data_IF_271238160339
#
_entry.id   IF_271238160339
#
_cell.length_a   1.000
_cell.length_b   1.000
_cell.length_c   1.000
_cell.angle_alpha   90.00
_cell.angle_beta   90.00
_cell.angle_gamma   90.00
#
_symmetry.space_group_name_H-M   'P 1'
#
loop_
_entity.id
_entity.type
_entity.pdbx_description
1 polymer ?
#
# COMPACT_ATOMS: atom_id res chain seq x y z
N UNK A 1 -17.35 15.99 -14.90
CA UNK A 1 -18.21 15.34 -14.77
C UNK A 1 -19.44 15.35 -14.36
N UNK A 2 -20.45 14.90 -14.72
CA UNK A 2 -21.78 15.49 -14.31
C UNK A 2 -23.12 14.66 -14.17
N UNK A 3 -23.75 14.15 -13.22
CA UNK A 3 -25.28 13.59 -13.26
C UNK A 3 -26.30 14.40 -12.89
N UNK A 4 -27.13 15.14 -14.13
CA UNK A 4 -28.19 15.74 -14.46
C UNK A 4 -29.58 14.85 -13.92
N UNK A 5 -30.23 15.77 -12.93
CA UNK A 5 -31.56 14.79 -11.89
C UNK A 5 -32.46 15.33 -12.36
N UNK A 6 -33.90 15.15 -12.46
CA UNK A 6 -34.48 15.52 -12.69
C UNK A 6 -36.07 14.95 -11.87
N UNK A 7 -36.48 16.05 -10.96
CA UNK A 7 -37.56 15.49 -10.11
C UNK A 7 -39.39 15.54 -10.57
N UNK A 8 -40.18 15.10 -10.53
CA UNK A 8 -41.42 15.90 -10.88
C UNK A 8 -42.22 15.78 -9.56
N UNK A 9 -43.04 16.88 -9.35
CA UNK A 9 -44.05 17.70 -8.51
C UNK A 9 -44.55 18.82 -8.55
N UNK A 10 -44.50 19.12 -7.03
CA UNK A 10 -45.37 20.67 -7.14
C UNK A 10 -44.67 21.58 -7.38
N UNK A 11 -43.59 21.84 -8.34
CA UNK A 11 -42.52 22.46 -8.72
C UNK A 11 -43.44 23.84 -10.17
N UNK A 12 -43.31 24.92 -9.88
CA UNK A 12 -44.00 26.10 -11.27
C UNK A 12 -43.71 25.29 -12.51
N UNK A 13 -43.12 24.37 -13.00
CA UNK A 13 -43.14 23.70 -14.56
C UNK A 13 -43.44 22.25 -14.33
N UNK A 14 -43.76 21.51 -13.29
CA UNK A 14 -44.34 20.33 -12.53
C UNK A 14 -43.03 19.80 -12.68
N UNK A 15 -41.93 19.91 -13.05
CA UNK A 15 -40.48 19.29 -12.98
C UNK A 15 -39.79 20.47 -12.31
N UNK A 16 -38.04 19.96 -11.17
CA UNK A 16 -37.54 20.29 -11.07
C UNK A 16 -36.51 19.98 -11.34
N UNK A 17 -35.00 20.42 -11.89
CA UNK A 17 -33.97 20.13 -12.56
C UNK A 17 -32.60 20.64 -12.04
N UNK A 18 -31.73 19.70 -11.81
CA UNK A 18 -30.44 20.37 -10.85
C UNK A 18 -29.55 19.40 -11.82
N UNK A 19 -28.05 19.77 -11.44
CA UNK A 19 -26.79 18.91 -12.39
C UNK A 19 -25.77 19.18 -10.98
N UNK A 20 -25.29 17.86 -10.52
CA UNK A 20 -24.26 17.85 -9.67
C UNK A 20 -23.00 17.71 -10.54
N UNK A 21 -22.12 18.70 -10.30
CA UNK A 21 -20.52 18.61 -11.51
C UNK A 21 -19.64 18.57 -10.62
N UNK A 22 -18.44 17.44 -10.70
CA UNK A 22 -17.23 17.44 -9.86
C UNK A 22 -16.46 17.75 -11.56
N UNK A 23 -15.65 18.85 -11.35
CA UNK A 23 -14.76 19.12 -12.29
C UNK A 23 -13.11 19.41 -11.63
N UNK A 24 -12.40 18.47 -12.86
CA UNK A 24 -11.26 17.48 -12.63
C UNK A 24 -10.76 18.45 -13.76
N UNK A 25 -9.16 17.77 -13.69
CA UNK A 25 -7.86 18.06 -14.80
C UNK A 25 -8.03 17.35 -15.51
N UNK A 26 -8.01 17.22 -16.83
CA UNK A 26 -7.93 16.64 -18.26
C UNK A 26 -7.50 15.37 -17.76
N UNK A 27 -6.61 15.04 -17.33
CA UNK A 27 -5.52 13.78 -17.15
C UNK A 27 -5.92 12.81 -16.05
N UNK A 28 -6.77 12.97 -15.03
CA UNK A 28 -7.36 12.54 -13.98
C UNK A 28 -8.31 11.50 -14.19
N UNK A 29 -8.20 10.02 -13.34
CA UNK A 29 -8.51 9.23 -13.41
C UNK A 29 -10.51 9.63 -12.80
N UNK A 30 -11.08 9.43 -13.58
CA UNK A 30 -12.37 9.55 -13.33
C UNK A 30 -13.23 8.39 -12.77
N UNK A 31 -12.65 7.13 -12.69
CA UNK A 31 -13.25 6.22 -12.79
C UNK A 31 -13.99 5.70 -11.50
N UNK A 32 -13.39 6.15 -10.31
CA UNK A 32 -13.91 6.10 -8.97
C UNK A 32 -14.93 7.23 -8.47
N UNK A 33 -14.79 8.44 -9.24
CA UNK A 33 -15.87 9.12 -8.87
C UNK A 33 -17.59 9.33 -9.51
N UNK A 34 -17.62 8.17 -10.55
CA UNK A 34 -18.98 8.27 -11.29
C UNK A 34 -19.93 7.64 -10.26
N UNK A 35 -19.80 6.49 -10.24
CA UNK A 35 -20.40 6.06 -8.61
C UNK A 35 -20.60 7.14 -7.62
N UNK A 36 -19.70 8.23 -6.93
CA UNK A 36 -19.88 8.83 -5.79
C UNK A 36 -20.94 10.19 -6.72
N UNK A 37 -20.23 10.68 -7.42
CA UNK A 37 -21.49 11.48 -8.22
C UNK A 37 -22.95 11.14 -8.68
N UNK A 38 -22.91 10.14 -8.64
CA UNK A 38 -24.12 9.41 -8.66
C UNK A 38 -25.11 9.02 -7.60
N UNK A 39 -24.19 8.69 -7.03
CA UNK A 39 -24.99 8.71 -5.34
C UNK A 39 -25.48 10.10 -4.61
N UNK A 40 -24.84 10.94 -4.69
CA UNK A 40 -24.56 12.30 -4.04
C UNK A 40 -25.74 12.96 -4.91
N UNK A 41 -26.08 12.91 -6.18
CA UNK A 41 -26.94 13.10 -6.98
C UNK A 41 -28.66 12.85 -6.61
N UNK A 42 -28.35 11.37 -6.45
CA UNK A 42 -29.45 10.82 -5.55
C UNK A 42 -29.88 11.11 -3.99
N UNK A 43 -29.20 11.39 -3.20
CA UNK A 43 -29.26 12.19 -1.79
C UNK A 43 -29.95 13.47 -2.06
N UNK A 44 -29.19 13.58 -2.77
CA UNK A 44 -29.52 15.65 -3.52
C UNK A 44 -31.21 15.76 -3.66
N UNK A 45 -31.56 14.78 -4.83
CA UNK A 45 -32.95 14.45 -5.03
C UNK A 45 -34.06 14.01 -3.68
N UNK A 46 -33.62 13.38 -2.88
CA UNK A 46 -33.99 12.54 -1.73
C UNK A 46 -34.78 13.88 -1.32
N UNK A 47 -33.18 14.35 -0.68
CA UNK A 47 -33.61 15.99 0.29
C UNK A 47 -34.57 16.80 -0.54
N UNK A 48 -34.09 16.87 -1.69
CA UNK A 48 -35.24 17.94 -2.69
C UNK A 48 -36.85 17.38 -2.56
N UNK A 49 -37.08 16.13 -2.31
CA UNK A 49 -38.19 15.62 -2.45
C UNK A 49 -39.03 15.77 -0.74
N UNK A 50 -38.23 15.19 0.10
CA UNK A 50 -38.62 15.35 1.39
C UNK A 50 -38.92 16.84 1.81
N UNK A 51 -37.94 17.94 1.88
CA UNK A 51 -37.67 19.10 2.98
C UNK A 51 -37.37 20.40 1.98
N UNK A 52 -37.37 20.22 0.32
CA UNK A 52 -37.14 21.14 -0.73
C UNK A 52 -36.09 21.53 -0.46
N UNK A 53 -35.40 20.95 -0.06
CA UNK A 53 -33.61 20.96 0.37
C UNK A 53 -32.64 22.06 -0.66
N UNK A 54 -32.83 22.05 -2.27
CA UNK A 54 -32.18 23.04 -2.89
C UNK A 54 -33.40 24.11 -3.40
N UNK A 55 -34.55 23.67 -3.59
CA UNK A 55 -35.48 24.46 -4.09
C UNK A 55 -35.95 25.88 -2.66
N UNK A 56 -35.61 25.75 -1.48
CA UNK A 56 -35.57 26.78 -0.76
C UNK A 56 -34.40 26.51 -0.03
N UNK A 57 -33.62 27.51 -0.04
CA UNK A 57 -31.97 27.27 0.52
C UNK A 57 -32.21 28.19 2.05
N UNK A 58 -32.32 27.66 2.91
CA UNK A 58 -32.41 27.61 4.82
C UNK A 58 -30.45 28.28 4.72
N UNK A 59 -30.91 29.16 5.75
CA UNK A 59 -29.34 28.95 6.65
C UNK A 59 -28.81 27.63 7.11
N UNK A 60 -29.46 26.78 7.48
CA UNK A 60 -29.14 25.30 8.06
C UNK A 60 -29.08 24.52 6.70
N UNK A 61 -29.01 24.79 5.79
CA UNK A 61 -28.86 23.73 4.49
C UNK A 61 -27.34 23.27 4.57
N UNK A 62 -26.63 22.90 5.30
CA UNK A 62 -25.39 21.61 5.35
C UNK A 62 -25.41 20.50 4.91
N UNK A 63 -24.19 20.29 3.99
CA UNK A 63 -23.90 18.95 3.58
C UNK A 63 -22.84 18.38 3.77
N UNK A 64 -22.01 17.71 4.73
CA UNK A 64 -20.79 17.60 4.87
C UNK A 64 -20.45 16.02 3.73
N UNK A 65 -19.57 16.06 2.74
CA UNK A 65 -19.28 14.88 2.05
C UNK A 65 -17.68 14.47 2.20
N UNK A 66 -17.58 13.35 2.95
CA UNK A 66 -16.08 12.75 2.70
C UNK A 66 -16.20 11.92 1.87
N UNK A 67 -14.94 11.95 1.16
CA UNK A 67 -14.85 11.34 -0.35
C UNK A 67 -13.32 10.48 0.04
N UNK A 68 -13.26 8.88 0.61
CA UNK A 68 -12.43 7.93 0.63
C UNK A 68 -11.91 8.11 -1.16
N UNK A 69 -10.18 7.98 -1.26
CA UNK A 69 -9.77 7.11 -1.85
C UNK A 69 -10.11 5.60 -2.30
N UNK A 70 -10.14 5.52 -3.33
CA UNK A 70 -10.25 4.07 -3.78
C UNK A 70 -9.07 3.14 -3.84
N UNK A 71 -9.02 2.08 -2.45
CA UNK A 71 -8.18 1.29 -2.88
C UNK A 71 -8.56 -0.10 -3.86
N UNK A 72 -8.18 -0.84 -4.08
CA UNK A 72 -7.85 -2.37 -5.14
C UNK A 72 -8.17 -3.38 -3.55
N UNK A 73 -8.50 -3.91 -4.13
CA UNK A 73 -8.98 -5.45 -3.01
C UNK A 73 -7.58 -6.00 -3.11
N UNK A 74 -6.93 -5.89 -1.87
CA UNK A 74 -5.55 -6.64 -1.75
C UNK A 74 -5.35 -8.16 -2.35
N UNK A 75 -4.10 -8.63 -2.55
CA UNK A 75 -4.13 -10.11 -2.69
C UNK A 75 -4.55 -10.88 -1.05
N UNK A 76 -4.79 -12.29 -1.42
CA UNK A 76 -5.13 -12.71 -0.13
C UNK A 76 -4.21 -13.72 0.69
N UNK A 77 -3.57 -13.09 1.61
CA UNK A 77 -2.39 -13.26 2.47
C UNK A 77 -2.48 -14.62 3.29
N UNK A 78 -1.30 -15.19 3.14
CA UNK A 78 -0.79 -16.36 3.58
C UNK A 78 -0.17 -16.76 5.14
N UNK A 79 -0.55 -17.62 5.52
CA UNK A 79 0.37 -18.08 7.08
C UNK A 79 1.92 -17.48 6.95
N UNK A 80 2.18 -18.04 5.85
CA UNK A 80 4.01 -17.90 5.20
C UNK A 80 4.45 -16.46 5.09
N UNK A 81 3.83 -15.88 4.74
CA UNK A 81 4.05 -14.40 4.03
C UNK A 81 4.44 -13.27 5.26
N UNK A 82 5.60 -12.47 4.87
CA UNK A 82 6.05 -11.96 5.79
C UNK A 82 6.21 -10.56 5.58
N UNK A 83 5.20 -9.67 6.66
CA UNK A 83 4.38 -8.44 5.97
C UNK A 83 5.95 -7.07 6.35
N UNK A 84 6.18 -6.19 5.89
CA UNK A 84 7.15 -5.33 5.89
C UNK A 84 6.14 -4.28 5.92
N UNK A 85 6.76 -3.35 6.73
CA UNK A 85 6.45 -2.05 7.36
C UNK A 85 6.78 -1.11 6.45
N UNK A 86 6.05 -0.19 5.42
CA UNK A 86 6.55 0.82 4.37
C UNK A 86 6.54 2.16 5.62
N UNK A 87 5.78 2.06 6.74
CA UNK A 87 5.47 3.36 7.44
C UNK A 87 6.08 2.78 8.76
N UNK A 88 6.38 3.83 9.70
CA UNK A 88 6.63 3.54 11.29
C UNK A 88 4.75 3.40 11.92
N UNK A 89 4.78 1.91 11.81
CA UNK A 89 3.29 1.63 12.66
C UNK A 89 2.95 2.35 13.49
N UNK A 90 4.48 1.95 14.57
CA UNK A 90 4.10 2.64 15.84
C UNK A 90 3.10 3.93 16.19
N UNK A 91 4.10 5.09 15.09
CA UNK A 91 3.50 6.06 15.15
C UNK A 91 2.13 6.54 14.70
N UNK A 92 1.81 5.60 14.11
CA UNK A 92 0.47 5.58 13.45
C UNK A 92 -1.07 5.25 14.23
N UNK A 93 -0.78 4.26 15.14
CA UNK A 93 -1.74 3.98 16.42
C UNK A 93 -2.16 4.66 17.20
N UNK A 94 -3.21 4.72 17.12
CA UNK A 94 -4.27 5.52 17.88
C UNK A 94 -4.72 4.61 19.21
N UNK A 95 -5.45 5.25 20.28
CA UNK A 95 -5.84 4.46 21.21
C UNK A 95 -7.06 3.80 21.30
N UNK A 96 -7.96 4.08 20.07
CA UNK A 96 -9.14 4.05 20.01
C UNK A 96 -9.41 2.59 18.96
N UNK A 97 -7.55 1.76 18.30
CA UNK A 97 -7.48 1.15 17.60
C UNK A 97 -8.23 0.00 17.53
N UNK A 98 -8.60 -1.16 16.91
CA UNK A 98 -8.60 -2.71 17.14
C UNK A 98 -7.79 -3.50 18.06
N UNK A 99 -7.75 -4.01 18.80
CA UNK A 99 -6.95 -4.55 19.82
C UNK A 99 -6.03 -5.59 18.64
N UNK A 100 -6.75 -6.51 18.25
CA UNK A 100 -5.91 -7.34 16.83
C UNK A 100 -4.47 -6.72 16.44
N UNK A 101 -5.21 -5.22 15.91
CA UNK A 101 -3.91 -4.29 15.08
C UNK A 101 -3.02 -4.13 16.04
N UNK A 102 -3.17 -3.73 17.19
CA UNK A 102 -2.35 -2.75 18.33
C UNK A 102 -1.34 -3.67 18.45
N UNK A 103 -1.97 -4.88 18.79
CA UNK A 103 -0.99 -6.43 19.16
C UNK A 103 -0.22 -6.64 18.05
N UNK A 104 -0.50 -6.72 16.79
CA UNK A 104 0.20 -7.68 15.58
C UNK A 104 0.90 -6.23 15.21
N UNK A 105 1.06 -5.37 15.22
CA UNK A 105 1.38 -4.03 14.26
C UNK A 105 2.82 -3.58 15.39
N UNK A 106 3.15 -4.62 16.50
CA UNK A 106 4.34 -4.50 17.48
C UNK A 106 5.13 -5.43 16.93
N UNK A 107 4.63 -6.62 16.36
CA UNK A 107 5.82 -7.95 15.57
C UNK A 107 5.85 -7.67 14.42
N UNK A 108 5.36 -6.61 13.66
CA UNK A 108 5.87 -6.26 12.08
C UNK A 108 7.18 -6.07 12.38
N UNK A 109 8.03 -6.80 12.08
CA UNK A 109 9.53 -6.10 11.85
C UNK A 109 10.23 -6.75 10.36
N UNK A 110 9.39 -6.97 9.61
CA UNK A 110 9.61 -7.55 8.04
C UNK A 110 10.82 -9.01 7.96
N UNK A 111 10.59 -10.13 9.61
CA UNK A 111 11.29 -11.20 9.52
C UNK A 111 10.31 -12.09 9.94
N UNK A 112 8.81 -11.81 10.77
CA UNK A 112 8.39 -13.01 11.24
C UNK A 112 7.17 -13.15 10.55
N UNK A 113 6.70 -13.98 9.68
CA UNK A 113 5.62 -14.69 9.08
C UNK A 113 4.42 -14.39 9.90
N UNK A 114 3.20 -14.27 9.02
CA UNK A 114 1.87 -13.98 9.99
C UNK A 114 1.51 -14.97 10.94
N UNK A 115 2.00 -16.48 10.76
CA UNK A 115 1.99 -17.42 11.52
C UNK A 115 2.58 -17.13 13.00
N UNK A 116 3.82 -17.01 13.06
CA UNK A 116 4.58 -16.48 14.22
C UNK A 116 4.31 -15.20 14.51
N UNK A 117 3.49 -14.05 13.98
CA UNK A 117 3.24 -12.68 14.59
C UNK A 117 2.16 -13.19 15.12
N UNK A 118 0.96 -14.50 15.13
CA UNK A 118 0.26 -14.41 15.35
C UNK A 118 0.57 -15.20 16.66
N UNK A 119 1.15 -15.58 16.97
CA UNK A 119 1.48 -16.88 18.09
C UNK A 119 2.44 -15.66 18.88
N UNK A 120 3.12 -14.66 18.70
CA UNK A 120 4.11 -13.74 19.06
C UNK A 120 2.68 -12.52 20.07
N UNK A 121 2.05 -12.50 19.28
CA UNK A 121 0.83 -11.48 19.42
C UNK A 121 0.11 -12.37 20.00
N UNK A 122 -0.35 -13.21 20.86
CA UNK A 122 -1.58 -13.95 21.53
C UNK A 122 -2.44 -13.83 20.65
N UNK A 123 -2.63 -13.81 19.05
CA UNK A 123 -4.09 -13.79 18.70
C UNK A 123 -3.98 -14.64 17.49
N UNK A 124 -5.53 -14.78 17.35
CA UNK A 124 -5.71 -15.89 16.20
C UNK A 124 -5.35 -15.84 15.10
N UNK A 125 -4.80 -16.88 14.30
CA UNK A 125 -4.23 -16.75 13.25
C UNK A 125 -5.14 -15.79 12.07
N UNK A 126 -6.24 -16.81 12.19
CA UNK A 126 -7.02 -16.17 11.14
C UNK A 126 -7.94 -14.77 11.33
N UNK A 127 -7.45 -13.83 12.48
CA UNK A 127 -8.03 -12.37 13.18
C UNK A 127 -6.67 -11.82 12.39
N UNK A 128 -5.40 -12.56 12.60
CA UNK A 128 -3.87 -11.80 12.23
C UNK A 128 -4.16 -11.72 10.72
N UNK A 129 -4.40 -12.60 10.43
CA UNK A 129 -4.37 -12.56 8.51
C UNK A 129 -5.29 -11.81 8.04
N UNK A 130 -6.59 -11.43 8.84
CA UNK A 130 -7.32 -10.34 8.44
C UNK A 130 -7.08 -8.74 8.92
N UNK A 131 -6.35 -8.84 10.17
CA UNK A 131 -5.85 -7.58 10.43
C UNK A 131 -4.27 -7.17 9.36
N UNK A 132 -3.59 -8.06 8.58
CA UNK A 132 -2.46 -7.89 7.76
C UNK A 132 -3.36 -7.60 6.66
N UNK A 133 -4.44 -8.09 6.13
CA UNK A 133 -5.10 -8.12 4.89
C UNK A 133 -5.44 -6.60 4.94
N UNK A 134 -6.01 -6.21 5.95
CA UNK A 134 -6.47 -4.37 6.12
C UNK A 134 -5.73 -3.72 5.82
N UNK A 135 -4.06 -3.65 7.05
CA UNK A 135 -3.20 -2.82 6.72
C UNK A 135 -2.36 -3.16 4.92
N UNK A 136 -2.55 -4.04 4.46
CA UNK A 136 -2.18 -4.32 2.85
C UNK A 136 -3.09 -3.68 1.97
N UNK A 137 -4.57 -3.39 2.48
CA UNK A 137 -5.57 -2.83 1.70
C UNK A 137 -5.12 -1.35 1.48
N UNK A 138 -4.57 -0.93 2.75
CA UNK A 138 -4.40 0.46 3.04
C UNK A 138 -2.87 0.84 2.53
N UNK A 139 -2.10 0.16 1.85
CA UNK A 139 -0.83 -0.16 1.31
C UNK A 139 0.13 0.70 2.37
N UNK A 140 -0.07 0.58 3.83
CA UNK A 140 1.00 0.19 4.69
C UNK A 140 2.22 -0.35 5.36
N UNK A 141 1.63 -1.58 4.30
CA UNK A 141 2.37 -2.71 4.89
C UNK A 141 2.80 -3.33 3.09
N UNK A 142 3.84 -3.65 2.63
CA UNK A 142 3.59 -5.08 1.58
C UNK A 142 4.01 -6.30 2.27
N UNK A 143 3.49 -7.30 1.76
CA UNK A 143 3.89 -8.74 2.10
C UNK A 143 5.37 -9.58 0.94
N UNK A 144 6.28 -10.08 1.67
CA UNK A 144 7.31 -10.97 0.66
C UNK A 144 7.44 -12.64 1.39
N UNK A 145 7.75 -13.34 0.56
CA UNK A 145 8.29 -14.42 0.75
C UNK A 145 9.41 -14.46 1.93
N UNK A 146 9.15 -15.60 3.00
CA UNK A 146 9.89 -15.96 3.75
C UNK A 146 11.52 -15.80 3.17
N UNK A 147 12.64 -15.05 4.21
CA UNK A 147 14.28 -15.23 3.23
C UNK A 147 14.65 -16.57 3.94
N UNK A 148 15.01 -17.22 3.10
CA UNK A 148 16.10 -18.34 3.37
C UNK A 148 17.57 -18.55 2.33
N UNK A 149 18.30 -18.66 2.91
CA UNK A 149 20.09 -18.83 2.18
C UNK A 149 19.72 -20.15 1.34
N UNK A 150 18.82 -20.45 1.14
CA UNK A 150 18.46 -21.98 -0.37
C UNK A 150 17.98 -20.79 -0.94
N UNK A 151 16.94 -19.69 -0.78
CA UNK A 151 16.45 -19.15 -2.15
C UNK A 151 17.20 -18.91 -2.92
N UNK A 152 16.64 -18.64 -4.19
CA UNK A 152 17.26 -18.20 -5.40
C UNK A 152 16.58 -16.90 -5.71
N UNK A 153 17.30 -15.70 -6.44
CA UNK A 153 16.64 -14.48 -6.74
C UNK A 153 17.48 -14.10 -8.50
N UNK A 154 16.81 -13.95 -8.71
CA UNK A 154 17.01 -13.29 -10.18
C UNK A 154 16.53 -11.74 -10.41
N UNK A 155 17.09 -11.11 -11.21
CA UNK A 155 16.73 -9.71 -11.64
C UNK A 155 15.83 -9.64 -12.66
N UNK A 156 14.57 -8.65 -12.71
CA UNK A 156 13.28 -8.39 -13.74
C UNK A 156 14.40 -7.26 -14.30
N UNK A 157 13.65 -7.47 -15.52
CA UNK A 157 13.39 -6.44 -16.72
C UNK A 157 13.45 -4.82 -15.39
N UNK A 158 13.36 -4.81 -14.91
CA UNK A 158 12.93 -3.72 -14.32
C UNK A 158 14.51 -2.68 -13.87
N UNK A 159 14.91 -3.61 -13.66
CA UNK A 159 16.05 -3.24 -13.12
C UNK A 159 17.09 -2.17 -14.03
N UNK A 160 16.57 -2.21 -15.09
CA UNK A 160 17.15 -1.17 -16.22
C UNK A 160 17.02 0.36 -16.02
N UNK A 161 15.94 0.50 -15.56
CA UNK A 161 14.94 1.60 -15.35
C UNK A 161 15.33 2.17 -14.50
N UNK A 162 15.07 1.11 -12.77
CA UNK A 162 14.95 1.29 -11.82
C UNK A 162 16.62 1.73 -11.13
N UNK A 163 17.63 1.10 -11.95
CA UNK A 163 18.75 1.30 -11.42
C UNK A 163 19.55 3.15 -11.97
N UNK A 164 18.54 3.25 -12.27
CA UNK A 164 19.02 4.63 -12.72
C UNK A 164 18.10 5.75 -11.57
N UNK A 165 17.22 5.63 -11.14
CA UNK A 165 16.19 6.43 -10.35
C UNK A 165 17.42 6.94 -9.10
N UNK A 166 17.09 8.17 -8.44
CA UNK A 166 17.59 8.73 -7.55
C UNK A 166 17.38 8.06 -6.15
N UNK A 167 16.03 7.68 -5.98
CA UNK A 167 15.72 7.46 -4.56
C UNK A 167 16.29 5.90 -4.17
N UNK A 168 16.31 5.17 -5.34
CA UNK A 168 16.74 3.64 -5.39
C UNK A 168 17.95 3.49 -4.96
N UNK A 169 19.23 4.52 -5.45
CA UNK A 169 20.70 4.84 -5.78
C UNK A 169 20.74 5.46 -3.99
N UNK A 170 20.31 6.46 -3.30
CA UNK A 170 20.41 6.76 -2.08
C UNK A 170 19.72 5.92 -0.97
N UNK A 171 18.90 5.19 -1.10
CA UNK A 171 18.33 4.18 -0.15
C UNK A 171 18.52 2.92 -0.06
N UNK A 172 19.13 2.26 -1.06
CA UNK A 172 19.51 1.36 -1.25
C UNK A 172 20.93 0.87 -0.10
N UNK A 173 22.46 1.72 0.05
CA UNK A 173 23.28 1.53 1.02
C UNK A 173 22.93 1.57 1.97
N UNK A 174 21.99 2.64 2.55
CA UNK A 174 22.02 2.87 3.99
C UNK A 174 21.01 1.55 4.32
N UNK A 175 20.31 1.09 3.29
CA UNK A 175 19.44 0.00 4.14
C UNK A 175 20.16 -0.76 4.19
N UNK A 176 20.68 -1.23 3.75
CA UNK A 176 21.66 -2.69 3.28
C UNK A 176 22.48 -3.00 3.71
N UNK A 177 23.02 -1.61 4.59
CA UNK A 177 24.64 -1.97 5.25
C UNK A 177 24.53 -2.20 6.77
N UNK A 178 25.07 -3.07 7.48
CA UNK A 178 25.07 -3.09 8.80
C UNK A 178 25.62 -1.70 9.52
N UNK A 179 25.30 -1.67 10.59
CA UNK A 179 25.73 -0.11 11.16
C UNK A 179 27.35 -0.66 12.19
N UNK A 180 27.96 0.41 11.48
CA UNK A 180 29.50 0.75 11.74
C UNK A 180 30.16 0.27 10.69
N UNK A 181 29.30 -0.19 9.42
CA UNK A 181 30.91 -0.22 7.99
C UNK A 181 30.50 0.59 7.35
N UNK A 182 31.12 0.65 7.03
CA UNK A 182 30.72 1.98 5.34
C UNK A 182 29.79 1.58 4.55
N UNK A 183 29.34 2.59 3.79
CA UNK A 183 28.04 2.22 2.84
C UNK A 183 28.92 1.91 1.44
N UNK A 184 28.72 0.32 0.93
CA UNK A 184 28.81 0.82 -0.30
C UNK A 184 28.62 1.19 -1.38
N UNK A 185 29.48 1.78 -2.56
CA UNK A 185 28.89 2.78 -3.76
C UNK A 185 27.76 2.04 -4.21
N UNK A 186 26.83 2.89 -4.89
CA UNK A 186 25.73 2.11 -5.70
C UNK A 186 26.42 1.30 -7.06
N UNK A 187 27.14 1.21 -7.78
CA UNK A 187 27.53 0.64 -8.76
C UNK A 187 28.09 -0.88 -8.43
N UNK A 188 28.83 -1.01 -7.11
CA UNK A 188 29.07 -2.00 -6.31
C UNK A 188 28.17 -2.99 -5.79
N UNK A 189 26.95 -2.25 -5.63
CA UNK A 189 25.47 -2.87 -5.01
C UNK A 189 24.72 -3.15 -6.50
N UNK A 190 24.93 -2.44 -7.20
CA UNK A 190 24.23 -3.06 -8.43
C UNK A 190 25.16 -3.85 -9.15
N UNK A 191 26.60 -3.55 -9.31
CA UNK A 191 27.21 -5.25 -9.46
C UNK A 191 26.93 -6.36 -9.08
N UNK A 192 26.37 -6.75 -7.49
CA UNK A 192 26.07 -7.48 -6.97
C UNK A 192 25.02 -7.90 -7.09
N UNK A 193 23.89 -7.03 -7.51
CA UNK A 193 22.76 -7.54 -8.32
C UNK A 193 22.41 -8.17 -9.45
N UNK A 194 23.78 -7.99 -10.30
CA UNK A 194 24.14 -7.95 -11.42
C UNK A 194 23.83 -9.86 -11.45
N UNK A 195 24.63 -10.25 -10.69
CA UNK A 195 25.59 -11.39 -10.52
C UNK A 195 24.20 -12.43 -9.91
N UNK A 196 22.97 -11.72 -9.33
CA UNK A 196 22.04 -12.90 -8.82
C UNK A 196 21.31 -13.23 -10.23
N UNK A 197 21.82 -14.82 -10.58
CA UNK A 197 21.42 -15.50 -11.70
C UNK A 197 20.62 -16.94 -11.38
N UNK A 198 19.38 -17.31 -12.30
CA UNK A 198 18.82 -18.47 -12.21
C UNK A 198 20.10 -19.87 -11.90
N UNK A 199 19.58 -20.30 -11.13
CA UNK A 199 20.38 -21.72 -10.44
C UNK A 199 21.25 -22.02 -9.58
N UNK A 200 21.07 -20.10 -9.10
CA UNK A 200 22.45 -19.96 -7.98
C UNK A 200 21.71 -19.45 -6.67
N UNK A 201 22.05 -20.25 -5.83
CA UNK A 201 21.36 -19.99 -4.04
C UNK A 201 21.85 -18.39 -3.81
N UNK A 202 21.21 -17.61 -2.82
CA UNK A 202 21.84 -16.89 -1.66
C UNK A 202 23.38 -17.32 -1.41
N UNK A 203 23.17 -18.19 -0.95
CA UNK A 203 24.67 -18.53 -0.14
C UNK A 203 25.60 -18.73 -0.95
N UNK A 204 25.41 -19.34 -2.00
CA UNK A 204 26.32 -19.64 -2.98
C UNK A 204 27.27 -18.19 -3.32
N UNK A 205 26.12 -17.61 -3.90
CA UNK A 205 26.33 -15.75 -4.59
C UNK A 205 26.97 -15.17 -2.88
N UNK A 206 26.67 -15.52 -1.56
CA UNK A 206 27.01 -14.93 -0.22
C UNK A 206 28.86 -15.01 -0.18
N UNK A 207 29.19 -16.39 -0.51
CA UNK A 207 30.64 -16.98 -0.82
C UNK A 207 31.41 -16.55 -1.55
N UNK A 208 30.94 -16.57 -2.69
CA UNK A 208 32.11 -16.50 -4.09
C UNK A 208 32.26 -14.71 -4.19
N UNK A 209 31.21 -14.04 -3.29
CA UNK A 209 31.30 -12.31 -3.75
C UNK A 209 31.84 -11.81 -2.30
N UNK A 210 31.87 -12.59 -1.38
CA UNK A 210 32.49 -12.30 -0.05
C UNK A 210 31.82 -11.39 0.82
N UNK A 211 30.41 -11.17 0.23
CA UNK A 211 29.65 -9.81 0.46
C UNK A 211 29.32 -9.92 2.20
N UNK A 212 29.90 -10.80 3.04
CA UNK A 212 29.88 -10.15 4.29
C UNK A 212 31.08 -9.63 5.12
N UNK A 213 32.12 -9.62 3.71
CA UNK A 213 33.55 -8.89 4.14
C UNK A 213 33.16 -7.45 3.78
N UNK A 214 31.72 -6.87 2.97
CA UNK A 214 31.87 -5.64 2.61
C UNK A 214 30.15 -5.13 3.53
N UNK A 215 30.37 -5.39 4.35
CA UNK A 215 29.45 -5.42 5.76
C UNK A 215 27.99 -5.17 5.55
N UNK A 216 27.23 -5.94 4.42
CA UNK A 216 26.33 -5.73 3.79
C UNK A 216 25.54 -6.69 4.38
N UNK A 217 23.99 -6.80 5.23
CA UNK A 217 22.93 -7.74 5.51
C UNK A 217 22.56 -7.85 4.40
N UNK A 218 22.61 -9.31 4.18
CA UNK A 218 22.06 -10.10 3.04
C UNK A 218 20.59 -10.06 3.03
N UNK A 219 19.99 -10.15 4.09
CA UNK A 219 18.37 -10.63 4.39
C UNK A 219 17.72 -9.06 3.77
N UNK A 220 18.31 -7.65 4.42
CA UNK A 220 18.13 -6.51 3.73
C UNK A 220 18.39 -6.12 2.65
N UNK A 221 19.65 -6.63 2.01
CA UNK A 221 19.98 -6.40 0.69
C UNK A 221 18.77 -6.86 -0.58
N UNK A 222 18.42 -8.31 -0.33
CA UNK A 222 17.63 -9.33 -1.15
C UNK A 222 16.13 -8.94 -0.79
N UNK A 223 15.65 -8.04 0.55
CA UNK A 223 14.51 -7.51 0.88
C UNK A 223 14.39 -6.46 -0.21
N UNK A 224 15.44 -5.34 -0.37
CA UNK A 224 15.45 -4.40 -0.54
C UNK A 224 14.92 -4.03 -2.03
N UNK A 225 15.80 -5.27 -2.79
CA UNK A 225 15.55 -5.78 -4.21
C UNK A 225 14.23 -6.51 -4.71
N UNK A 226 13.47 -6.87 -3.71
CA UNK A 226 11.63 -7.26 -3.47
C UNK A 226 10.77 -6.01 -3.58
N UNK A 227 11.49 -5.68 -2.46
CA UNK A 227 10.45 -4.51 -2.08
C UNK A 227 10.03 -3.40 -3.47
N UNK A 228 11.56 -2.99 -4.45
CA UNK A 228 11.80 -2.35 -4.90
C UNK A 228 10.93 -2.48 -6.29
N UNK A 229 10.52 -4.03 -6.17
CA UNK A 229 10.34 -4.28 -7.52
C UNK A 229 11.11 -4.64 -8.85
N UNK A 230 12.44 -4.98 -8.40
CA UNK A 230 13.37 -5.03 -9.44
C UNK A 230 14.23 -6.77 -9.31
N UNK A 231 13.62 -7.27 -8.06
CA UNK A 231 14.09 -8.93 -7.69
C UNK A 231 13.08 -9.72 -8.01
N UNK A 232 13.18 -10.80 -8.20
CA UNK A 232 12.57 -11.75 -7.68
C UNK A 232 12.57 -13.44 -7.80
N UNK A 233 12.13 -14.07 -6.90
CA UNK A 233 12.61 -15.52 -6.18
C UNK A 233 12.28 -16.36 -7.40
#
# INVERSE_FOLDING_TARGET
MGFPSQLRGKYQRNFFRFNLCFVFERTADLSCYEPIVRKISRVLASCEEESEFLSTPDQFNSIELKIFPFYPNPPAVKDWMVPIALINLVRRIEDNWDLTMSKVCRYIDGVNHVSRIAHLADCDVTLTREAISHLLYYQVIMTIDIFQYSNMYTLRKSIQWLADEAHVKEECGPYSTKPGFPIPDWPKLLHLYSRMKPGRTVLEWLEEYKVQELGIDVRRFTSFGVIKGFLRR
#
